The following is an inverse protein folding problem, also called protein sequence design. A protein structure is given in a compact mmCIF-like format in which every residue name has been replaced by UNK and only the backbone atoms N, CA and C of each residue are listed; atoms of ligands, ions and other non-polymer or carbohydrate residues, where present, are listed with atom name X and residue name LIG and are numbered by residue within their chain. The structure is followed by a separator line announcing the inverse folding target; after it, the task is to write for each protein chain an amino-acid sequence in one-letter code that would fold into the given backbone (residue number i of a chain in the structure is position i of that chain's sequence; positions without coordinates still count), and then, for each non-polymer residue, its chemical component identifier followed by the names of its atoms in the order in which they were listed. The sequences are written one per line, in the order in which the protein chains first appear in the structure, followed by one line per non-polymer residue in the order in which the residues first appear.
data_IF_452675537202
#
_entry.id   IF_452675537202
#
_cell.length_a   1.000
_cell.length_b   1.000
_cell.length_c   1.000
_cell.angle_alpha   90.00
_cell.angle_beta   90.00
_cell.angle_gamma   90.00
#
_symmetry.space_group_name_H-M   'P 1'
#
loop_
_entity.id
_entity.type
_entity.pdbx_description
1 polymer ?
#
# COMPACT_ATOMS: atom_id res chain seq x y z
N UNK A 1 -8.48 3.61 -8.74
CA UNK A 1 -8.37 1.98 -9.27
C UNK A 1 -8.70 1.36 -8.15
N UNK A 2 -8.24 1.94 -6.82
CA UNK A 2 -7.63 1.05 -5.85
C UNK A 2 -8.82 0.88 -5.00
N UNK A 3 -10.10 0.78 -4.74
CA UNK A 3 -11.15 0.69 -4.37
C UNK A 3 -11.14 -0.44 -4.65
N UNK A 4 -11.88 -0.65 -6.16
CA UNK A 4 -11.39 -2.06 -6.18
C UNK A 4 -11.04 -3.16 -6.47
N UNK A 5 -9.78 -2.83 -6.14
CA UNK A 5 -8.56 -3.60 -5.71
C UNK A 5 -8.78 -4.11 -3.97
N UNK A 6 -9.02 -3.56 -2.89
CA UNK A 6 -9.26 -3.55 -1.98
C UNK A 6 -10.15 -4.20 -1.96
N UNK A 7 -11.60 -3.63 -2.68
CA UNK A 7 -12.72 -4.60 -2.22
C UNK A 7 -12.60 -6.52 -2.89
N UNK A 8 -11.61 -6.79 -3.50
CA UNK A 8 -11.22 -7.76 -4.20
C UNK A 8 -10.36 -8.50 -3.40
N UNK A 9 -9.21 -7.71 -2.53
CA UNK A 9 -8.59 -8.63 -1.87
C UNK A 9 -8.17 -8.28 -0.69
N UNK A 10 -9.01 -7.81 0.14
CA UNK A 10 -9.91 -7.84 1.54
C UNK A 10 -10.82 -8.63 1.81
N UNK A 11 -10.72 -10.03 1.84
CA UNK A 11 -11.86 -10.93 2.49
C UNK A 11 -12.02 -11.16 4.09
N UNK A 12 -10.69 -10.89 4.64
CA UNK A 12 -10.78 -10.88 6.28
C UNK A 12 -11.41 -9.55 6.46
N UNK A 13 -11.08 -8.67 5.79
CA UNK A 13 -11.71 -7.15 6.56
C UNK A 13 -13.61 -7.37 6.07
N UNK A 14 -13.64 -7.63 4.90
CA UNK A 14 -14.84 -8.17 4.65
C UNK A 14 -15.88 -8.86 5.64
N UNK A 15 -15.13 -10.03 5.88
CA UNK A 15 -16.21 -10.87 6.85
C UNK A 15 -16.20 -10.30 8.40
N UNK A 16 -14.92 -9.52 8.57
CA UNK A 16 -15.10 -8.95 9.78
C UNK A 16 -16.45 -7.83 9.82
N UNK A 17 -16.49 -7.31 8.68
CA UNK A 17 -17.11 -6.08 8.76
C UNK A 17 -19.01 -6.48 8.16
N UNK A 18 -19.16 -7.99 7.45
CA UNK A 18 -20.48 -8.59 7.47
C UNK A 18 -20.61 -9.08 8.66
N UNK A 19 -19.86 -9.41 9.28
CA UNK A 19 -20.26 -9.77 10.66
C UNK A 19 -20.92 -9.00 11.76
N UNK A 20 -20.67 -7.68 11.49
CA UNK A 20 -21.59 -6.21 12.26
C UNK A 20 -22.76 -6.35 11.80
N UNK A 21 -23.38 -6.97 10.69
CA UNK A 21 -24.89 -6.54 10.48
C UNK A 21 -25.28 -7.23 10.19
N UNK A 22 -26.84 -7.48 10.95
CA UNK A 22 -27.46 -8.75 10.77
C UNK A 22 -27.50 -9.66 9.48
N UNK A 23 -27.88 -10.53 9.29
CA UNK A 23 -28.07 -11.39 8.43
C UNK A 23 -29.69 -11.24 7.97
N UNK A 24 -29.89 -10.41 7.10
CA UNK A 24 -31.19 -9.74 6.22
C UNK A 24 -30.78 -9.60 5.06
N UNK A 25 -31.92 -9.52 4.09
CA UNK A 25 -32.48 -10.03 2.88
C UNK A 25 -31.48 -8.70 2.37
N UNK A 26 -31.76 -7.54 2.96
CA UNK A 26 -30.08 -6.25 1.91
C UNK A 26 -28.98 -5.69 2.81
N UNK A 27 -28.15 -6.72 2.45
CA UNK A 27 -27.08 -6.70 3.38
C UNK A 27 -25.94 -5.25 2.76
N UNK A 28 -26.33 -4.90 1.53
CA UNK A 28 -25.94 -3.66 1.08
C UNK A 28 -26.49 -2.47 1.60
N UNK A 29 -27.84 -2.30 2.00
CA UNK A 29 -28.54 -1.14 2.46
C UNK A 29 -28.22 -1.32 4.20
N UNK A 30 -27.82 -2.60 4.66
CA UNK A 30 -27.28 -2.20 6.16
C UNK A 30 -25.72 -1.63 5.67
N UNK A 31 -24.94 -2.58 5.39
CA UNK A 31 -24.06 -2.11 5.39
C UNK A 31 -23.42 -0.78 5.03
N UNK A 32 -24.13 -0.13 3.78
CA UNK A 32 -24.27 1.75 3.22
C UNK A 32 -24.77 2.34 4.67
N UNK A 33 -25.57 1.80 5.61
CA UNK A 33 -26.55 2.62 6.60
C UNK A 33 -25.48 2.93 8.05
N UNK A 34 -24.53 0.92 8.11
CA UNK A 34 -24.17 1.18 9.40
C UNK A 34 -22.61 2.61 8.76
N UNK A 35 -21.44 2.37 7.99
CA UNK A 35 -20.87 3.07 7.37
C UNK A 35 -21.16 4.16 8.01
N UNK A 36 -22.21 4.56 7.22
CA UNK A 36 -22.34 6.16 7.63
C UNK A 36 -22.57 6.87 9.12
N UNK A 37 -22.67 5.55 10.18
CA UNK A 37 -22.34 6.47 11.66
C UNK A 37 -21.23 5.30 11.93
N UNK A 38 -20.63 4.54 11.47
CA UNK A 38 -19.44 3.51 11.55
C UNK A 38 -18.67 4.03 10.75
N UNK A 39 -17.59 4.85 10.60
CA UNK A 39 -16.58 5.05 9.22
C UNK A 39 -15.55 3.55 9.70
N UNK A 40 -15.05 3.40 8.62
CA UNK A 40 -13.92 2.11 8.81
C UNK A 40 -12.18 2.79 8.77
N UNK A 41 -11.54 2.49 9.33
CA UNK A 41 -10.07 2.41 8.79
C UNK A 41 -9.67 2.05 7.57
N UNK A 42 -9.82 2.85 6.21
CA UNK A 42 -9.40 2.18 5.76
C UNK A 42 -7.81 1.91 4.66
N UNK A 43 -6.73 1.72 5.96
CA UNK A 43 -5.83 1.40 5.76
C UNK A 43 -5.73 -0.40 6.67
N UNK A 44 -6.70 -0.56 6.78
CA UNK A 44 -7.10 -2.39 7.07
C UNK A 44 -7.21 -2.41 6.24
N UNK A 45 -8.11 -2.42 5.32
CA UNK A 45 -8.40 -3.34 4.07
C UNK A 45 -7.20 -2.73 2.93
N UNK A 46 -6.62 -1.55 2.74
CA UNK A 46 -5.72 -1.62 2.35
C UNK A 46 -4.94 -2.40 2.83
N UNK A 47 -3.70 -2.34 3.95
CA UNK A 47 -2.92 -3.01 4.02
C UNK A 47 -3.17 -4.82 3.69
N UNK A 48 -4.80 -5.33 3.85
CA UNK A 48 -4.98 -6.75 3.49
C UNK A 48 -4.43 -6.91 1.94
N UNK A 49 -5.14 -5.70 1.16
CA UNK A 49 -5.40 -6.07 -0.47
C UNK A 49 -3.92 -5.93 -0.83
N UNK A 50 -2.50 -5.47 -0.09
CA UNK A 50 -1.47 -5.58 -0.61
C UNK A 50 -0.57 -6.97 -0.43
N UNK A 51 -1.57 -7.96 0.26
CA UNK A 51 -0.88 -8.94 1.02
C UNK A 51 -0.53 -9.37 2.42
N UNK A 52 -0.91 -8.40 2.92
CA UNK A 52 -0.45 -8.34 4.32
C UNK A 52 -1.49 -8.99 5.63
N UNK A 53 -1.05 -10.08 6.71
CA UNK A 53 -2.29 -10.61 7.21
C UNK A 53 -2.56 -9.01 8.57
N UNK A 54 -3.79 -9.53 8.89
CA UNK A 54 -4.14 -8.60 10.10
C UNK A 54 -3.14 -8.89 11.12
N UNK A 55 -2.50 -9.59 11.74
CA UNK A 55 -1.13 -10.07 12.23
C UNK A 55 0.05 -9.28 12.04
N UNK A 56 0.22 -8.93 10.85
CA UNK A 56 1.36 -8.37 10.67
C UNK A 56 1.11 -6.32 10.58
N UNK A 57 0.26 -5.99 9.62
CA UNK A 57 -0.32 -4.97 9.99
C UNK A 57 -0.72 -3.91 10.89
N UNK A 58 -1.32 -4.59 11.79
CA UNK A 58 -1.89 -3.75 12.91
C UNK A 58 -0.83 -2.69 14.17
N UNK A 59 0.18 -3.32 13.51
CA UNK A 59 1.61 -2.31 14.22
C UNK A 59 1.86 -1.35 13.44
N UNK A 60 1.40 -1.07 11.81
CA UNK A 60 1.04 0.22 11.10
C UNK A 60 0.10 0.77 10.88
N UNK A 61 -1.00 0.33 11.30
CA UNK A 61 -2.33 1.61 11.84
C UNK A 61 -2.13 2.74 12.52
N UNK A 62 -2.29 3.79 11.49
CA UNK A 62 -2.16 4.95 11.90
C UNK A 62 -2.90 5.01 13.25
N UNK A 63 -2.65 5.75 14.12
CA UNK A 63 -3.74 6.33 15.37
C UNK A 63 -5.07 7.51 15.44
N UNK A 64 -4.52 8.27 14.31
CA UNK A 64 -4.79 9.28 14.37
C UNK A 64 -5.53 9.52 12.45
N UNK A 65 -5.35 8.53 11.84
CA UNK A 65 -5.49 8.44 10.19
C UNK A 65 -6.33 7.44 9.98
N UNK A 66 -7.76 7.58 9.87
CA UNK A 66 -8.91 6.84 8.74
C UNK A 66 -8.63 6.33 7.34
N UNK A 67 -8.32 8.02 7.18
CA UNK A 67 -8.86 7.74 5.48
C UNK A 67 -7.10 8.25 4.41
N UNK A 68 -7.50 7.17 3.75
CA UNK A 68 -6.01 7.24 2.96
C UNK A 68 -5.42 8.00 2.12
N UNK A 69 -6.82 9.00 1.91
CA UNK A 69 -6.19 10.01 1.16
C UNK A 69 -5.74 11.39 1.87
N UNK A 70 -5.40 10.97 2.98
CA UNK A 70 -4.95 11.56 3.87
C UNK A 70 -3.25 11.49 3.83
N UNK A 71 -2.63 10.33 3.78
CA UNK A 71 -1.58 9.64 3.64
C UNK A 71 -1.46 10.01 2.17
N UNK A 72 -1.26 10.91 1.58
CA UNK A 72 -0.70 11.55 -0.05
C UNK A 72 0.63 10.69 -0.42
N UNK A 73 1.43 10.63 0.80
CA UNK A 73 3.18 9.67 0.41
C UNK A 73 2.93 8.55 -0.04
N UNK A 74 2.42 7.77 0.86
CA UNK A 74 2.07 6.81 0.89
C UNK A 74 1.55 6.09 -0.49
N UNK A 75 0.45 6.76 -1.17
CA UNK A 75 -0.47 6.59 -1.92
C UNK A 75 0.31 6.70 -3.45
N UNK A 76 0.86 7.45 -3.17
CA UNK A 76 1.99 8.02 -4.43
C UNK A 76 3.28 7.17 -4.76
N UNK A 77 3.62 6.59 -3.36
CA UNK A 77 5.11 5.50 -3.79
C UNK A 77 4.37 4.29 -4.13
N UNK A 78 2.47 4.08 -3.48
CA UNK A 78 1.89 2.85 -3.68
C UNK A 78 1.79 2.89 -4.96
N UNK A 79 1.36 3.83 -5.72
CA UNK A 79 0.89 3.92 -7.37
C UNK A 79 2.96 3.54 -8.43
N UNK A 80 3.38 4.40 -7.56
CA UNK A 80 4.84 4.68 -7.72
C UNK A 80 5.41 2.95 -8.63
N UNK A 81 4.83 2.21 -7.16
CA UNK A 81 5.38 0.91 -7.48
C UNK A 81 4.59 -0.04 -8.26
N UNK A 82 3.38 0.15 -8.28
CA UNK A 82 2.54 -0.24 -9.26
C UNK A 82 2.58 0.08 -10.34
N UNK A 83 2.74 1.16 -11.29
CA UNK A 83 2.84 1.41 -12.30
C UNK A 83 4.48 1.10 -12.67
N UNK A 84 5.21 0.92 -11.56
CA UNK A 84 6.64 0.42 -12.40
C UNK A 84 6.59 -1.29 -12.35
N UNK A 85 5.67 -2.03 -12.51
CA UNK A 85 4.96 -3.55 -12.24
C UNK A 85 5.28 -4.30 -11.49
N UNK A 86 5.24 -4.07 -9.85
CA UNK A 86 5.03 -4.76 -8.78
C UNK A 86 3.68 -5.07 -8.52
N UNK A 87 3.84 -6.33 -8.30
CA UNK A 87 2.42 -6.84 -7.50
C UNK A 87 1.80 -6.66 -6.81
N UNK A 88 0.54 -5.91 -6.83
CA UNK A 88 0.15 -5.15 -5.45
C UNK A 88 0.53 -6.07 -4.48
N UNK A 89 -0.01 -7.39 -4.49
CA UNK A 89 0.08 -8.38 -3.40
C UNK A 89 1.67 -8.41 -2.26
N UNK A 90 2.97 -7.77 -3.46
CA UNK A 90 4.05 -8.01 -2.69
C UNK A 90 4.12 -6.90 -1.97
N UNK A 91 3.74 -5.49 -2.34
CA UNK A 91 4.05 -4.64 -2.48
C UNK A 91 3.55 -4.70 -0.69
N UNK A 92 2.89 -5.11 0.17
CA UNK A 92 2.91 -5.64 1.32
C UNK A 92 4.07 -5.79 2.04
N UNK A 93 4.86 -6.98 1.55
CA UNK A 93 6.03 -7.54 2.10
C UNK A 93 7.23 -6.20 2.06
N UNK A 94 7.18 -5.03 1.27
CA UNK A 94 8.05 -4.42 0.82
C UNK A 94 7.60 -3.33 1.58
N UNK A 95 6.31 -2.86 2.34
CA UNK A 95 6.15 -2.32 3.15
C UNK A 95 6.50 -2.29 4.95
N UNK A 96 6.03 -3.25 4.79
CA UNK A 96 6.36 -4.20 6.18
C UNK A 96 8.22 -3.77 6.83
N UNK A 97 9.08 -4.50 5.38
CA UNK A 97 10.47 -4.12 5.23
C UNK A 97 11.40 -3.14 5.14
N UNK A 98 10.30 -2.08 4.88
CA UNK A 98 10.77 -1.00 4.48
C UNK A 98 10.23 0.41 3.76
N UNK A 99 9.07 0.70 5.34
CA UNK A 99 8.61 1.33 5.44
C UNK A 99 8.67 3.10 5.05
N UNK A 100 10.14 3.19 5.10
CA UNK A 100 10.64 4.37 4.57
C UNK A 100 10.77 5.01 3.38
N UNK A 101 10.22 3.45 2.37
CA UNK A 101 10.21 4.36 1.12
C UNK A 101 8.75 4.44 0.66
N UNK A 102 7.99 4.16 1.26
CA UNK A 102 6.36 4.86 1.44
C UNK A 102 6.61 6.22 1.77
N UNK A 103 7.29 6.71 2.01
CA UNK A 103 7.37 8.67 2.89
C UNK A 103 8.17 8.76 1.88
N UNK A 104 9.04 8.84 0.61
CA UNK A 104 9.75 9.57 -0.07
C UNK A 104 9.15 10.41 -0.56
N UNK A 105 9.55 11.80 -0.82
CA UNK A 105 9.10 13.13 -1.31
C UNK A 105 8.72 12.28 -3.02
N UNK A 106 7.54 13.08 -3.17
CA UNK A 106 7.26 13.23 -4.87
C UNK A 106 8.74 12.98 -5.88
N UNK A 107 8.68 11.80 -6.74
CA UNK A 107 9.57 11.56 -7.25
C UNK A 107 10.56 11.18 -6.65
N UNK A 108 10.95 10.96 -5.56
CA UNK A 108 12.37 10.16 -5.16
C UNK A 108 12.45 8.50 -5.31
N UNK A 109 11.32 8.07 -5.01
CA UNK A 109 10.95 6.46 -5.63
C UNK A 109 11.16 6.56 -6.88
N UNK A 110 10.44 7.28 -7.97
CA UNK A 110 10.99 6.93 -9.63
C UNK A 110 12.31 7.16 -9.98
N UNK A 111 12.62 7.80 -9.73
CA UNK A 111 13.99 8.38 -9.81
C UNK A 111 14.80 7.26 -9.07
N UNK A 112 14.89 7.18 -8.09
CA UNK A 112 15.71 5.72 -7.47
C UNK A 112 15.70 4.45 -8.34
N UNK A 113 14.87 4.29 -8.80
CA UNK A 113 14.26 2.94 -9.73
C UNK A 113 15.12 3.21 -10.53
N UNK A 114 15.13 4.39 -11.65
CA UNK A 114 15.47 4.34 -12.66
C UNK A 114 16.87 4.83 -13.05
N UNK A 115 17.83 5.21 -11.44
CA UNK A 115 18.91 4.83 -11.38
C UNK A 115 19.50 3.08 -11.67
N UNK A 116 18.75 2.55 -10.92
CA UNK A 116 19.01 1.10 -11.59
C UNK A 116 18.99 0.68 -12.92
N UNK A 117 18.18 1.18 -13.48
CA UNK A 117 18.39 1.09 -15.00
C UNK A 117 19.12 1.51 -15.74
N UNK A 118 19.58 2.69 -14.74
CA UNK A 118 20.89 3.60 -16.00
C UNK A 118 22.73 2.55 -15.50
N UNK A 119 22.14 1.96 -14.28
CA UNK A 119 23.34 1.02 -13.97
C UNK A 119 23.41 -0.69 -15.11
N UNK A 120 22.52 -0.26 -15.87
CA UNK A 120 22.11 -1.85 -16.99
C UNK A 120 21.13 -2.39 -16.39
N UNK A 121 20.34 -1.98 -15.35
CA UNK A 121 19.23 -3.44 -14.96
C UNK A 121 18.12 -3.26 -15.78
N UNK A 122 17.55 -4.32 -16.39
CA UNK A 122 16.18 -4.17 -17.21
C UNK A 122 15.19 -3.73 -15.51
N UNK A 123 14.30 -3.48 -16.61
CA UNK A 123 12.85 -3.06 -15.82
C UNK A 123 12.67 -4.46 -14.68
N UNK A 124 12.39 -5.74 -15.44
CA UNK A 124 11.62 -6.62 -14.62
C UNK A 124 12.98 -7.26 -13.52
N UNK A 125 14.21 -7.17 -14.07
CA UNK A 125 15.45 -7.61 -13.09
C UNK A 125 15.18 -6.79 -11.75
N UNK A 126 15.07 -5.12 -11.97
CA UNK A 126 14.53 -4.34 -10.41
C UNK A 126 13.50 -4.77 -10.11
N UNK A 127 12.29 -4.78 -10.62
CA UNK A 127 11.21 -5.41 -9.75
C UNK A 127 11.59 -6.73 -9.02
N UNK A 128 12.13 -7.86 -9.21
CA UNK A 128 12.65 -8.76 -8.83
C UNK A 128 13.58 -8.23 -7.79
N UNK A 129 14.42 -7.64 -8.00
CA UNK A 129 15.41 -7.09 -7.12
C UNK A 129 14.81 -6.50 -5.80
N UNK A 130 13.37 -5.73 -5.90
CA UNK A 130 12.96 -4.91 -5.27
C UNK A 130 11.76 -5.83 -3.99
N UNK A 131 11.34 -6.34 -4.93
CA UNK A 131 10.57 -7.41 -4.17
C UNK A 131 11.42 -8.54 -3.19
N UNK A 132 12.35 -8.86 -3.57
CA UNK A 132 13.53 -9.98 -3.16
C UNK A 132 13.89 -9.22 -1.98
N UNK A 133 14.50 -8.16 -2.11
CA UNK A 133 14.98 -7.20 -0.84
C UNK A 133 14.65 -5.37 -1.17
N UNK A 134 13.46 -4.68 -0.40
CA UNK A 134 13.55 -3.66 -0.46
C UNK A 134 14.11 -2.53 0.11
N UNK A 135 15.43 -2.86 1.09
CA UNK A 135 16.07 -2.07 1.77
C UNK A 135 17.29 -1.30 1.13
N UNK A 136 17.65 -1.81 -0.56
CA UNK A 136 18.73 -0.93 -1.29
C UNK A 136 17.68 0.16 -1.78
N UNK A 137 16.46 0.46 -2.02
CA UNK A 137 15.47 1.60 -1.65
C UNK A 137 15.87 2.21 -0.81
N UNK A 138 15.84 2.17 0.19
CA UNK A 138 16.24 2.78 1.75
C UNK A 138 17.10 4.35 1.97
N UNK A 139 17.81 3.94 0.66
CA UNK A 139 19.14 5.16 0.76
C UNK A 139 19.03 6.08 -0.44
N UNK A 140 18.30 5.65 -1.03
CA UNK A 140 18.30 6.85 -2.63
C UNK A 140 17.48 8.11 -2.10
N UNK A 141 17.24 8.68 -1.09
CA UNK A 141 16.64 9.85 -1.05
C UNK A 141 17.95 10.50 -0.47
N UNK A 142 19.23 9.79 -0.26
CA UNK A 142 20.16 10.92 -0.26
C UNK A 142 21.77 11.40 -0.86
N UNK A 143 21.25 10.43 -2.11
CA UNK A 143 22.06 10.60 -3.77
C UNK A 143 21.97 11.82 -4.14
N UNK A 144 20.58 11.99 -4.41
CA UNK A 144 20.04 13.29 -5.59
C UNK A 144 19.95 14.30 -5.34
N UNK A 145 21.29 15.01 -4.22
CA UNK A 145 21.13 16.30 -3.81
C UNK A 145 22.93 16.62 -3.86
N UNK A 146 23.72 15.75 -4.75
CA UNK A 146 25.04 15.97 -4.73
C UNK A 146 25.10 16.10 -6.51
N UNK A 147 24.55 17.06 -6.54
CA UNK A 147 25.44 18.15 -8.42
C UNK A 147 23.65 18.71 -8.81
N UNK A 148 23.93 20.35 -7.71
CA UNK A 148 23.08 21.67 -8.90
C UNK A 148 24.20 22.99 -8.53
#
# INVERSE_FOLDING_TARGET
MDAENMSRNSPIFLEKLLGRVEHESDIGRLITRFLRYHPINEFEPFFESVGLQPAEYNVFLPRDLMFLSDDSLLLENYNVLCNYGIERNKIGKIYKEATQIFRYDYGVLVSTLEVYEELGLSQASVVKFVVCSPYPLVGGANEGLKNS
#
